data_IF_626338870192
#
_entry.id   IF_626338870192
#
_cell.length_a   1.000
_cell.length_b   1.000
_cell.length_c   1.000
_cell.angle_alpha   90.00
_cell.angle_beta   90.00
_cell.angle_gamma   90.00
#
_symmetry.space_group_name_H-M   'P 1'
#
loop_
_entity.id
_entity.type
_entity.pdbx_description
1 polymer ?
#
# COMPACT_ATOMS: atom_id res chain seq x y z
N UNK A 1 -6.21 -74.06 1.49
CA UNK A 1 -5.02 -72.90 1.38
C UNK A 1 -5.78 -71.48 1.53
N UNK A 2 -6.28 -70.96 2.24
CA UNK A 2 -7.05 -70.02 2.59
C UNK A 2 -6.38 -68.36 2.39
N UNK A 3 -6.75 -67.84 2.10
CA UNK A 3 -6.22 -66.01 1.47
C UNK A 3 -6.51 -65.87 2.36
N UNK A 4 -5.80 -64.59 3.38
CA UNK A 4 -5.82 -63.72 4.14
C UNK A 4 -6.20 -62.36 3.59
N UNK A 5 -7.06 -61.94 4.04
CA UNK A 5 -7.09 -60.50 3.00
C UNK A 5 -6.08 -59.24 3.65
N UNK A 6 -5.14 -59.13 2.48
CA UNK A 6 -4.40 -57.67 2.68
C UNK A 6 -5.09 -56.62 3.28
N UNK A 7 -4.80 -56.16 4.50
CA UNK A 7 -4.98 -54.76 4.79
C UNK A 7 -4.17 -53.99 4.22
N UNK A 8 -5.47 -52.61 3.84
CA UNK A 8 -4.81 -52.00 3.31
C UNK A 8 -3.72 -50.56 4.75
N UNK A 9 -2.04 -50.86 4.72
CA UNK A 9 -1.78 -50.00 5.59
C UNK A 9 -1.24 -48.49 4.86
N UNK A 10 -2.59 -48.03 5.22
CA UNK A 10 -2.41 -46.63 4.40
C UNK A 10 -2.32 -45.53 5.78
N UNK A 11 -2.17 -44.60 6.01
CA UNK A 11 -1.66 -43.26 7.01
C UNK A 11 -3.12 -43.40 7.31
N UNK A 12 -4.29 -43.12 6.83
CA UNK A 12 -6.00 -42.95 7.11
C UNK A 12 -6.31 -44.05 8.33
N UNK A 13 -5.63 -45.66 8.15
CA UNK A 13 -5.39 -46.56 9.42
C UNK A 13 -5.01 -46.50 10.70
N UNK A 14 -4.41 -45.48 10.35
CA UNK A 14 -3.24 -45.37 11.73
C UNK A 14 -4.41 -44.19 13.18
N UNK A 15 -4.98 -43.16 12.06
CA UNK A 15 -5.35 -41.91 13.03
C UNK A 15 -7.04 -42.37 13.60
N UNK A 16 -6.73 -41.62 14.57
CA UNK A 16 -7.73 -41.60 15.53
C UNK A 16 -9.58 -41.11 14.53
N UNK A 17 -10.75 -41.16 15.22
CA UNK A 17 -12.04 -40.70 14.34
C UNK A 17 -12.43 -39.13 14.69
N UNK A 18 -11.26 -38.84 15.42
CA UNK A 18 -10.86 -37.53 15.97
C UNK A 18 -10.31 -36.86 15.11
N UNK A 19 -9.08 -37.39 15.05
CA UNK A 19 -7.65 -37.09 14.19
C UNK A 19 -8.34 -36.92 12.39
N UNK A 20 -9.10 -37.94 12.31
CA UNK A 20 -9.81 -37.81 10.67
C UNK A 20 -10.25 -36.38 10.61
N UNK A 21 -11.41 -36.14 11.68
CA UNK A 21 -12.03 -34.71 11.09
C UNK A 21 -11.54 -33.63 11.29
N UNK A 22 -10.35 -33.49 12.08
CA UNK A 22 -9.54 -32.19 12.53
C UNK A 22 -8.74 -32.02 10.80
N UNK A 23 -8.45 -33.23 10.15
CA UNK A 23 -7.14 -32.74 9.15
C UNK A 23 -8.54 -32.44 7.83
N UNK A 24 -9.61 -33.39 7.89
CA UNK A 24 -10.84 -32.92 6.85
C UNK A 24 -11.14 -32.07 6.96
N UNK A 25 -11.53 -31.34 8.09
CA UNK A 25 -11.67 -29.75 8.25
C UNK A 25 -10.49 -29.05 7.80
N UNK A 26 -9.62 -28.83 8.53
CA UNK A 26 -8.18 -28.24 8.03
C UNK A 26 -8.13 -28.54 6.66
N UNK A 27 -8.15 -29.07 5.51
CA UNK A 27 -7.92 -29.25 3.95
C UNK A 27 -8.94 -28.48 3.90
N UNK A 28 -10.33 -28.64 4.36
CA UNK A 28 -11.36 -27.80 3.75
C UNK A 28 -11.53 -25.96 3.59
N UNK A 29 -11.08 -26.27 5.27
CA UNK A 29 -10.55 -24.50 5.25
C UNK A 29 -9.50 -23.90 4.59
N UNK A 30 -8.43 -24.59 4.17
CA UNK A 30 -7.10 -24.17 3.21
C UNK A 30 -7.63 -24.38 1.83
N UNK A 31 -8.33 -25.13 1.33
CA UNK A 31 -9.16 -24.91 0.21
C UNK A 31 -10.09 -23.60 -0.20
N UNK A 32 -10.76 -23.56 1.14
CA UNK A 32 -11.95 -22.33 0.79
C UNK A 32 -10.90 -21.18 1.20
N UNK A 33 -10.07 -20.80 1.88
CA UNK A 33 -9.09 -19.82 1.67
C UNK A 33 -8.07 -19.62 0.05
N UNK A 34 -7.73 -20.57 -0.43
CA UNK A 34 -7.43 -20.53 -1.68
C UNK A 34 -8.21 -20.34 -2.96
N UNK A 35 -9.38 -20.73 -2.51
CA UNK A 35 -10.65 -20.20 -3.55
C UNK A 35 -10.83 -19.07 -2.91
N UNK A 36 -10.98 -18.43 -2.01
CA UNK A 36 -11.24 -17.12 -2.06
C UNK A 36 -9.85 -16.19 -2.38
N UNK A 37 -8.83 -16.35 -2.38
CA UNK A 37 -7.36 -15.69 -3.08
C UNK A 37 -7.68 -15.82 -4.13
N UNK A 38 -7.98 -16.94 -4.95
CA UNK A 38 -8.19 -17.05 -6.17
C UNK A 38 -8.92 -15.37 -6.54
N UNK A 39 -10.14 -15.95 -6.45
CA UNK A 39 -11.48 -14.83 -6.49
C UNK A 39 -11.48 -13.35 -5.51
N UNK A 40 -10.08 -13.18 -5.38
CA UNK A 40 -9.93 -11.66 -4.81
C UNK A 40 -8.57 -11.12 -5.99
N UNK A 41 -7.79 -12.48 -6.33
CA UNK A 41 -6.80 -12.48 -7.25
C UNK A 41 -7.57 -11.77 -8.68
N UNK A 42 -8.45 -12.60 -9.34
CA UNK A 42 -8.75 -13.24 -10.27
C UNK A 42 -10.34 -12.31 -10.25
N UNK A 43 -10.33 -10.87 -9.80
CA UNK A 43 -11.15 -9.86 -10.51
C UNK A 43 -11.07 -9.70 -12.01
N UNK A 44 -11.28 -10.28 -13.17
CA UNK A 44 -11.19 -9.68 -14.42
C UNK A 44 -12.01 -8.59 -14.24
N UNK A 45 -11.63 -7.99 -15.34
CA UNK A 45 -11.92 -6.41 -15.95
C UNK A 45 -12.96 -7.21 -17.20
N UNK A 46 -14.24 -7.23 -16.63
CA UNK A 46 -15.68 -7.91 -17.26
C UNK A 46 -15.36 -7.14 -18.95
N UNK A 47 -14.56 -8.09 -19.99
CA UNK A 47 -14.56 -8.08 -21.38
C UNK A 47 -15.78 -8.29 -22.33
N UNK A 48 -17.15 -7.34 -21.66
CA UNK A 48 -18.06 -7.01 -22.61
C UNK A 48 -17.43 -6.84 -23.86
N UNK A 49 -17.20 -7.36 -24.61
CA UNK A 49 -17.41 -7.34 -26.04
C UNK A 49 -18.64 -7.48 -26.57
N UNK A 50 -19.51 -6.30 -26.96
CA UNK A 50 -20.63 -6.41 -27.99
C UNK A 50 -20.73 -4.67 -28.76
N UNK A 51 -20.09 -4.78 -29.76
CA UNK A 51 -20.55 -4.28 -31.24
C UNK A 51 -21.30 -2.26 -30.53
N UNK A 52 -19.86 -1.81 -31.34
CA UNK A 52 -20.28 -0.97 -32.20
C UNK A 52 -21.38 0.59 -32.03
N UNK A 53 -20.71 1.64 -31.18
CA UNK A 53 -22.10 2.93 -31.68
C UNK A 53 -20.81 3.71 -31.89
N UNK A 54 -20.37 4.41 -32.75
CA UNK A 54 -19.33 5.22 -32.72
C UNK A 54 -19.75 6.71 -31.45
N UNK A 55 -19.09 6.91 -29.90
CA UNK A 55 -19.37 7.94 -29.76
C UNK A 55 -17.89 8.12 -29.17
N UNK A 56 -17.45 9.12 -28.96
CA UNK A 56 -16.00 9.87 -29.13
C UNK A 56 -15.89 10.22 -27.14
N UNK A 57 -16.47 9.28 -26.93
CA UNK A 57 -16.17 9.21 -25.70
C UNK A 57 -14.84 9.68 -24.94
N UNK A 58 -14.74 11.05 -24.55
CA UNK A 58 -13.08 11.47 -24.34
C UNK A 58 -13.60 11.07 -23.03
N UNK A 59 -13.84 9.41 -22.09
CA UNK A 59 -13.27 9.36 -20.85
C UNK A 59 -11.90 9.75 -20.20
N UNK A 60 -12.12 11.08 -20.23
CA UNK A 60 -11.53 11.52 -19.39
C UNK A 60 -10.92 10.89 -17.54
N UNK A 61 -10.14 9.49 -17.94
CA UNK A 61 -9.66 9.12 -16.48
C UNK A 61 -9.53 10.10 -15.71
N UNK A 62 -10.28 10.49 -14.38
CA UNK A 62 -9.64 11.12 -13.58
C UNK A 62 -8.51 11.03 -12.97
N UNK A 63 -7.42 11.89 -12.74
CA UNK A 63 -6.07 12.14 -12.54
C UNK A 63 -5.72 10.92 -11.27
N UNK A 64 -5.02 9.73 -11.53
CA UNK A 64 -4.98 8.85 -10.72
C UNK A 64 -4.11 9.69 -9.31
N UNK A 65 -4.19 9.74 -8.41
CA UNK A 65 -3.70 10.25 -7.09
C UNK A 65 -2.20 9.81 -7.08
N UNK A 66 -1.01 10.54 -7.51
CA UNK A 66 0.52 10.48 -7.21
C UNK A 66 0.52 9.26 -6.14
N UNK A 67 0.03 9.89 -4.93
CA UNK A 67 0.55 8.75 -3.90
C UNK A 67 -0.37 7.53 -4.26
N UNK A 68 -1.33 6.85 -4.78
CA UNK A 68 -1.90 5.37 -5.56
C UNK A 68 -0.75 5.10 -6.03
N UNK A 69 0.36 5.82 -7.01
CA UNK A 69 1.18 5.09 -8.18
C UNK A 69 2.59 4.16 -7.07
N UNK A 70 3.64 3.66 -7.98
CA UNK A 70 4.70 3.06 -7.35
C UNK A 70 5.18 3.82 -6.67
N UNK A 71 5.39 5.39 -6.89
CA UNK A 71 6.38 6.05 -6.39
C UNK A 71 5.89 6.65 -4.42
N UNK A 72 4.46 6.84 -5.00
CA UNK A 72 3.75 7.15 -4.02
C UNK A 72 3.60 6.10 -3.07
N UNK A 73 3.29 4.81 -3.21
CA UNK A 73 3.77 3.57 -1.98
C UNK A 73 4.92 3.69 -1.37
N UNK A 74 6.02 3.68 -2.43
CA UNK A 74 7.50 3.64 -1.98
C UNK A 74 8.01 4.51 -0.95
N UNK A 75 7.17 5.56 -1.29
CA UNK A 75 7.46 7.24 -0.25
C UNK A 75 6.76 6.98 0.82
N UNK A 76 5.49 6.30 1.04
CA UNK A 76 5.19 6.13 2.00
C UNK A 76 5.17 4.60 3.18
N UNK A 77 5.80 4.10 2.17
CA UNK A 77 6.17 2.23 3.03
C UNK A 77 7.68 3.11 3.85
N UNK A 78 8.37 3.72 2.98
CA UNK A 78 9.78 4.78 2.92
C UNK A 78 9.64 5.13 4.32
N UNK A 79 8.71 6.13 4.77
CA UNK A 79 8.76 7.35 5.79
C UNK A 79 7.86 6.84 7.18
N UNK A 80 6.76 5.86 6.74
CA UNK A 80 5.74 5.87 7.78
C UNK A 80 6.05 4.12 8.00
N UNK A 81 6.76 3.72 7.25
CA UNK A 81 7.49 2.14 7.32
C UNK A 81 6.04 1.17 7.52
N UNK A 82 5.18 1.59 6.69
CA UNK A 82 3.82 0.65 6.69
C UNK A 82 2.94 1.26 5.53
N UNK A 83 2.33 0.67 5.17
CA UNK A 83 0.88 1.50 3.91
C UNK A 83 -0.17 2.44 4.74
N UNK A 84 0.16 2.42 6.74
CA UNK A 84 -1.10 3.24 6.87
C UNK A 84 -1.19 4.31 7.19
N UNK A 85 -2.18 5.13 6.45
CA UNK A 85 -1.86 6.33 6.10
C UNK A 85 -3.52 7.09 7.36
N UNK A 86 -3.60 8.04 8.05
CA UNK A 86 -3.86 8.93 8.42
C UNK A 86 -5.00 9.59 7.87
N UNK A 87 -6.05 9.15 7.42
CA UNK A 87 -7.05 10.25 6.62
C UNK A 87 -8.05 10.74 7.40
N UNK A 88 -7.70 11.90 8.02
CA UNK A 88 -8.52 12.70 8.51
C UNK A 88 -7.91 14.00 9.46
N UNK A 89 -7.66 14.72 8.34
CA UNK A 89 -7.59 16.16 8.71
C UNK A 89 -8.30 17.31 7.95
N UNK A 90 -9.45 17.90 8.27
CA UNK A 90 -10.42 18.97 7.54
C UNK A 90 -10.13 19.63 6.89
N UNK A 91 -8.18 20.19 6.94
CA UNK A 91 -7.84 20.83 6.68
C UNK A 91 -6.61 20.10 6.16
N UNK A 92 -6.05 20.34 4.72
CA UNK A 92 -4.70 20.32 4.29
C UNK A 92 -3.51 20.91 4.84
N UNK A 93 -2.51 19.62 5.79
CA UNK A 93 -1.42 20.75 6.64
C UNK A 93 -0.55 21.03 4.96
N UNK A 94 -0.51 20.49 3.88
CA UNK A 94 -0.34 21.06 2.31
C UNK A 94 -1.15 21.57 1.87
N UNK A 95 -1.20 22.31 1.89
CA UNK A 95 -2.41 23.27 0.62
C UNK A 95 -2.19 24.04 -0.93
N UNK A 96 -1.00 23.62 -0.66
CA UNK A 96 -0.52 23.15 -2.54
C UNK A 96 -0.09 21.91 -3.29
N UNK A 97 -0.37 21.05 -2.22
CA UNK A 97 -0.19 19.98 -2.91
C UNK A 97 -1.20 19.39 -3.44
N UNK A 98 -1.03 18.19 -4.96
CA UNK A 98 -1.90 17.90 -5.69
C UNK A 98 -2.57 16.84 -4.73
N UNK A 99 -1.99 15.92 -3.70
CA UNK A 99 -2.47 14.75 -3.14
C UNK A 99 -1.69 15.47 -2.10
N UNK A 100 -1.91 14.69 -0.65
CA UNK A 100 -1.74 14.40 0.49
C UNK A 100 -1.53 12.85 1.42
N UNK A 101 -0.81 12.55 1.59
CA UNK A 101 -1.27 11.86 3.06
C UNK A 101 -0.56 11.98 4.28
N UNK A 102 -0.72 11.98 5.30
CA UNK A 102 -0.30 11.91 6.89
C UNK A 102 0.01 10.21 7.46
N UNK A 103 0.99 9.89 8.09
CA UNK A 103 0.74 8.92 8.93
C UNK A 103 1.74 8.81 10.42
N UNK A 104 1.94 7.95 11.49
CA UNK A 104 3.21 8.24 12.63
C UNK A 104 4.59 7.86 11.91
N UNK A 105 5.52 8.72 12.60
CA UNK A 105 6.53 7.96 11.93
C UNK A 105 7.35 7.07 13.20
N UNK A 106 7.56 5.52 12.22
CA UNK A 106 7.98 4.09 13.10
C UNK A 106 8.76 4.44 14.74
N UNK A 107 8.13 3.85 15.63
CA UNK A 107 8.74 4.11 16.79
C UNK A 107 8.49 5.58 17.73
N UNK A 108 8.04 6.00 16.97
CA UNK A 108 7.73 7.61 17.95
C UNK A 108 5.87 7.86 18.12
N UNK A 109 6.00 8.89 18.23
CA UNK A 109 4.39 9.69 18.33
C UNK A 109 4.56 10.72 17.35
N UNK A 110 5.30 11.37 16.71
CA UNK A 110 5.66 11.95 15.83
C UNK A 110 4.52 12.17 14.36
N UNK A 111 4.07 13.38 13.45
CA UNK A 111 2.95 13.26 12.38
C UNK A 111 4.18 13.35 11.54
N UNK A 112 4.28 12.53 10.30
CA UNK A 112 4.74 12.63 9.26
C UNK A 112 3.83 13.06 8.07
N UNK A 113 4.35 14.13 7.25
CA UNK A 113 3.15 14.78 6.00
C UNK A 113 3.88 13.90 5.02
N UNK A 114 3.28 13.97 3.88
CA UNK A 114 3.62 13.61 2.74
C UNK A 114 2.90 14.12 1.62
N UNK A 115 3.67 15.06 0.81
CA UNK A 115 2.69 15.86 -0.51
C UNK A 115 3.44 15.63 -1.35
N UNK A 116 2.58 15.15 -2.65
CA UNK A 116 3.04 15.47 -4.00
C UNK A 116 2.88 16.51 -4.87
N UNK A 117 3.70 17.26 -5.67
CA UNK A 117 3.55 18.41 -6.07
C UNK A 117 3.90 18.65 -7.75
N UNK A 118 3.48 19.24 -8.46
CA UNK A 118 3.67 19.18 -9.94
C UNK A 118 5.31 20.16 -10.43
N UNK A 119 5.47 21.18 -9.50
CA UNK A 119 6.51 21.89 -10.17
C UNK A 119 7.28 22.34 -8.15
N UNK A 120 8.62 22.82 -8.13
CA UNK A 120 9.24 23.08 -6.82
C UNK A 120 8.48 24.36 -6.86
N UNK A 121 7.90 25.23 -7.16
CA UNK A 121 7.22 26.58 -6.59
C UNK A 121 6.43 26.69 -5.94
N UNK A 122 5.34 25.69 -6.25
CA UNK A 122 4.43 25.13 -5.12
C UNK A 122 4.66 24.15 -3.57
N UNK A 123 5.22 23.16 -4.13
CA UNK A 123 6.43 22.31 -2.91
C UNK A 123 7.06 23.91 -1.66
N UNK A 124 7.86 24.67 -2.36
CA UNK A 124 9.00 25.78 -1.97
C UNK A 124 7.57 26.76 -1.08
N UNK A 125 6.36 27.11 -1.68
CA UNK A 125 5.33 27.42 -1.24
C UNK A 125 4.74 27.36 0.01
N UNK A 126 4.50 25.70 0.04
CA UNK A 126 4.15 25.08 1.35
C UNK A 126 5.23 24.56 2.33
N UNK A 127 6.65 24.78 1.79
CA UNK A 127 7.80 24.76 2.99
C UNK A 127 7.67 25.82 3.75
N UNK A 128 7.71 27.03 2.54
CA UNK A 128 7.33 28.56 3.20
C UNK A 128 6.48 28.85 4.43
N UNK A 129 5.46 28.10 4.23
CA UNK A 129 4.16 28.38 5.35
C UNK A 129 4.19 27.35 6.24
N UNK A 130 5.40 26.57 7.01
CA UNK A 130 5.61 25.92 7.89
C UNK A 130 6.51 27.24 8.52
N UNK A 131 5.60 27.56 9.97
CA UNK A 131 5.77 28.16 10.78
C UNK A 131 6.50 28.04 11.97
N UNK A 132 7.23 26.81 12.42
CA UNK A 132 8.70 26.12 13.17
C UNK A 132 8.39 24.81 13.95
N UNK A 133 9.80 24.07 14.04
CA UNK A 133 9.97 22.91 14.50
C UNK A 133 9.31 21.33 13.68
N UNK A 134 9.55 21.50 12.14
CA UNK A 134 9.38 20.62 11.08
C UNK A 134 10.85 20.52 10.28
N UNK A 135 11.52 19.02 10.58
CA UNK A 135 12.56 18.42 9.78
C UNK A 135 11.50 17.80 8.35
N UNK A 136 12.54 18.17 7.10
CA UNK A 136 11.64 17.69 5.63
C UNK A 136 12.60 17.04 4.74
N UNK A 137 11.66 16.53 4.17
CA UNK A 137 12.58 15.82 3.35
C UNK A 137 12.08 16.15 1.32
N UNK A 138 13.01 16.50 0.31
CA UNK A 138 12.53 16.42 -0.68
C UNK A 138 13.25 15.60 -1.78
N UNK A 139 12.33 15.58 -3.11
CA UNK A 139 13.06 14.07 -4.03
C UNK A 139 11.86 14.38 -5.37
N UNK A 140 12.52 14.63 -6.40
CA UNK A 140 12.25 14.55 -7.47
C UNK A 140 12.17 13.22 -8.62
N UNK A 141 11.37 12.48 -8.45
CA UNK A 141 10.84 11.52 -9.39
C UNK A 141 11.55 11.47 -10.25
N UNK A 142 11.56 10.47 -10.73
CA UNK A 142 11.79 10.15 -12.36
C UNK A 142 10.86 10.49 -13.43
N UNK A 143 9.49 10.68 -12.94
CA UNK A 143 8.48 11.43 -13.75
C UNK A 143 8.50 13.16 -13.55
N UNK A 144 9.31 13.53 -13.12
CA UNK A 144 9.41 15.12 -12.83
C UNK A 144 8.21 15.18 -11.75
N UNK A 145 7.73 14.65 -10.78
CA UNK A 145 6.59 14.65 -9.42
C UNK A 145 7.77 15.70 -8.42
N UNK A 146 7.20 16.42 -8.13
CA UNK A 146 7.94 17.05 -6.83
C UNK A 146 7.56 16.39 -5.63
N UNK A 147 8.39 15.82 -4.54
CA UNK A 147 7.87 14.78 -3.63
C UNK A 147 8.16 16.03 -2.03
N UNK A 148 7.53 16.39 -1.16
CA UNK A 148 7.75 16.31 0.30
C UNK A 148 7.82 15.69 1.30
N UNK A 149 8.76 15.30 2.65
CA UNK A 149 7.77 14.61 3.46
C UNK A 149 8.64 15.69 4.41
N UNK A 150 7.41 16.12 5.43
CA UNK A 150 7.51 16.46 6.44
C UNK A 150 7.17 15.68 7.83
N UNK A 151 8.28 15.99 8.88
CA UNK A 151 8.07 15.23 9.91
C UNK A 151 8.19 16.80 11.08
N UNK A 152 7.01 16.14 12.06
CA UNK A 152 6.54 17.25 13.43
C UNK A 152 7.79 17.22 14.24
N UNK A 153 8.37 18.10 14.70
CA UNK A 153 9.72 18.33 15.36
C UNK A 153 10.90 18.76 14.82
N UNK A 154 12.15 18.55 15.75
CA UNK A 154 13.67 19.47 15.23
C UNK A 154 14.36 18.21 14.95
N UNK A 155 14.18 16.66 14.88
CA UNK A 155 14.75 15.63 15.03
C UNK A 155 14.17 15.08 13.16
N UNK A 156 15.69 14.97 12.77
CA UNK A 156 15.86 13.97 10.85
C UNK A 156 15.86 12.82 11.05
N UNK A 157 16.02 12.15 12.26
CA UNK A 157 15.91 10.17 12.60
C UNK A 157 15.21 9.85 11.40
N UNK A 158 13.22 10.20 11.79
CA UNK A 158 12.46 10.08 11.21
C UNK A 158 12.86 9.41 9.64
N UNK A 159 13.28 10.89 9.04
CA UNK A 159 13.51 10.93 7.70
C UNK A 159 14.87 10.28 7.03
N UNK A 160 15.63 9.43 8.01
CA UNK A 160 17.03 8.95 7.33
C UNK A 160 16.57 7.93 6.47
N UNK A 161 15.88 7.08 6.56
CA UNK A 161 15.22 5.99 5.62
C UNK A 161 15.65 6.79 3.92
N UNK A 162 14.59 7.44 4.13
CA UNK A 162 14.61 8.43 2.87
C UNK A 162 15.96 8.99 1.91
N UNK A 163 16.85 8.76 3.07
CA UNK A 163 17.91 9.21 1.86
C UNK A 163 18.53 8.23 0.93
N UNK A 164 18.34 6.81 1.32
CA UNK A 164 18.45 5.85 0.48
C UNK A 164 17.88 5.91 -0.72
N UNK A 165 17.11 6.63 -0.94
CA UNK A 165 16.09 6.43 -2.41
C UNK A 165 16.20 7.72 -2.76
N UNK A 166 17.16 9.05 -2.04
CA UNK A 166 17.77 10.18 -2.75
C UNK A 166 17.01 11.28 -2.80
N UNK A 167 16.38 11.19 -1.62
CA UNK A 167 15.81 12.73 -0.60
C UNK A 167 16.65 13.41 0.14
N UNK A 168 16.59 14.51 -0.41
CA UNK A 168 17.36 15.40 0.28
C UNK A 168 16.81 15.71 1.68
N UNK A 169 17.33 15.82 2.59
CA UNK A 169 16.68 16.14 3.98
C UNK A 169 17.53 18.05 4.57
N UNK A 170 16.70 18.75 4.76
CA UNK A 170 16.42 19.91 5.32
C UNK A 170 16.06 19.99 6.92
#
# INVERSE_FOLDING_TARGET
>A
MTDAPRQPSGFWNRLTRRTKILVLVDVIVLATLLVAAVLYVTDPWSDSSSETIATSDTTTAAPQSPLRTRYGLAWITAACGSRMVLEDSPQSPLPQAIDYVACIAPGTIDTIVIGAYDDEDTLDGDLAGMRTAHRHATHVDDNGKHWLVVVEGDSDVPLEPLRRYGFRIG
#
